data_IF_179489975988
#
_entry.id   IF_179489975988
#
_cell.length_a   1.000
_cell.length_b   1.000
_cell.length_c   1.000
_cell.angle_alpha   90.00
_cell.angle_beta   90.00
_cell.angle_gamma   90.00
#
_symmetry.space_group_name_H-M   'P 1'
#
loop_
_entity.id
_entity.type
_entity.pdbx_description
1 polymer ?
#
# COMPACT_ATOMS: atom_id res chain seq x y z
N UNK A 1 61.05 -16.02 53.07
CA UNK A 1 61.86 -14.95 53.25
C UNK A 1 62.30 -14.36 51.95
N UNK A 2 62.19 -13.22 51.32
CA UNK A 2 62.91 -12.83 50.64
C UNK A 2 63.86 -13.26 48.48
N UNK A 3 63.78 -12.68 47.97
CA UNK A 3 63.38 -11.51 47.31
C UNK A 3 63.07 -11.40 45.93
N UNK A 4 62.23 -11.09 45.00
CA UNK A 4 62.41 -10.73 43.52
C UNK A 4 63.41 -9.38 43.31
N UNK A 5 63.71 -9.35 41.76
CA UNK A 5 63.90 -8.02 40.57
C UNK A 5 63.85 -8.37 39.58
N UNK A 6 63.26 -7.16 39.28
CA UNK A 6 62.75 -7.32 38.24
C UNK A 6 64.02 -6.79 36.78
N UNK A 7 63.38 -6.70 35.95
CA UNK A 7 64.01 -5.52 34.82
C UNK A 7 64.82 -6.46 34.00
N UNK A 8 64.63 -6.14 32.38
CA UNK A 8 63.88 -5.44 31.40
C UNK A 8 63.75 -5.60 30.14
N UNK A 9 62.75 -5.13 29.42
CA UNK A 9 62.46 -4.84 28.09
C UNK A 9 62.31 -5.69 27.16
N UNK A 10 61.35 -5.77 26.41
CA UNK A 10 61.18 -6.16 24.83
C UNK A 10 59.91 -5.79 24.95
N UNK A 11 58.94 -5.03 25.11
CA UNK A 11 57.37 -5.04 24.38
C UNK A 11 56.69 -3.34 24.84
N UNK A 12 57.47 -2.63 24.11
CA UNK A 12 57.05 -1.67 23.77
C UNK A 12 57.66 -0.51 22.59
N UNK A 13 57.12 -1.01 21.53
CA UNK A 13 57.54 -0.52 19.83
C UNK A 13 56.14 -1.08 18.57
N UNK A 14 55.19 -1.22 18.94
CA UNK A 14 54.11 -1.51 17.65
C UNK A 14 52.58 -1.01 17.78
N UNK A 15 52.94 0.27 18.11
CA UNK A 15 51.19 1.10 18.00
C UNK A 15 51.93 2.36 17.27
N UNK A 16 51.88 2.02 15.93
CA UNK A 16 52.15 3.80 14.94
C UNK A 16 52.01 3.46 13.58
N UNK A 17 50.91 2.28 13.35
CA UNK A 17 50.48 1.82 11.86
C UNK A 17 48.48 2.27 12.28
N UNK A 18 48.12 3.01 13.08
CA UNK A 18 46.92 3.50 12.72
C UNK A 18 46.79 4.19 11.23
N UNK A 19 46.04 3.62 10.04
CA UNK A 19 46.04 3.92 9.34
C UNK A 19 44.72 4.99 9.41
N UNK A 20 44.49 6.17 8.82
CA UNK A 20 43.89 7.06 9.13
C UNK A 20 42.32 6.80 8.09
N UNK A 21 42.03 5.27 8.58
CA UNK A 21 39.98 5.33 7.68
C UNK A 21 39.63 6.26 8.71
N UNK A 22 39.16 7.42 7.98
CA UNK A 22 37.94 8.38 7.95
C UNK A 22 36.92 7.62 8.59
N UNK A 23 36.49 7.73 9.60
CA UNK A 23 35.33 6.88 10.03
C UNK A 23 33.79 7.93 9.52
N UNK A 24 33.78 7.98 8.18
CA UNK A 24 32.32 7.49 7.79
C UNK A 24 31.78 6.28 8.30
N UNK A 25 30.68 6.76 9.25
CA UNK A 25 29.93 5.93 9.40
C UNK A 25 28.81 5.81 8.23
N UNK A 26 28.46 4.46 7.57
CA UNK A 26 27.72 3.51 6.59
C UNK A 26 26.21 4.26 6.77
N UNK A 27 26.38 5.46 5.57
CA UNK A 27 25.47 6.02 5.58
C UNK A 27 24.32 5.20 5.52
N UNK A 28 23.27 5.42 6.69
CA UNK A 28 22.12 3.95 6.00
C UNK A 28 21.08 4.43 4.58
N UNK A 29 20.91 3.04 3.91
CA UNK A 29 21.00 3.76 2.70
C UNK A 29 19.35 4.22 2.75
N UNK A 30 19.62 5.18 1.44
CA UNK A 30 18.50 6.40 1.12
C UNK A 30 17.33 5.84 1.15
N UNK A 31 16.64 5.83 2.05
CA UNK A 31 15.23 5.68 1.92
C UNK A 31 14.51 5.59 0.54
N UNK A 32 14.19 5.11 -0.15
CA UNK A 32 13.42 5.08 -1.42
C UNK A 32 12.19 6.38 -1.13
N UNK A 33 12.32 7.27 -1.91
CA UNK A 33 11.92 8.67 -1.73
C UNK A 33 10.37 7.86 -2.66
N UNK A 34 9.34 7.97 -1.95
CA UNK A 34 7.92 7.52 -2.41
C UNK A 34 7.41 8.44 -3.06
N UNK A 35 7.85 8.48 -4.69
CA UNK A 35 6.99 9.65 -5.59
C UNK A 35 5.36 9.52 -5.22
N UNK A 36 4.85 10.83 -4.51
CA UNK A 36 3.40 11.28 -4.57
C UNK A 36 2.76 11.93 -6.26
N UNK A 37 2.07 11.11 -6.79
CA UNK A 37 1.28 12.67 -7.78
C UNK A 37 0.23 12.61 -7.06
N UNK A 38 -0.62 13.53 -7.98
CA UNK A 38 -2.13 14.42 -7.78
C UNK A 38 -2.79 13.09 -8.35
N UNK A 39 -3.85 12.60 -8.03
CA UNK A 39 -4.49 11.81 -9.17
C UNK A 39 -5.34 12.96 -9.86
N UNK A 40 -5.67 12.57 -11.20
CA UNK A 40 -6.72 13.76 -12.49
C UNK A 40 -7.08 14.27 -11.25
N UNK A 41 -7.50 15.84 -12.13
CA UNK A 41 -8.54 16.77 -11.87
C UNK A 41 -10.09 16.03 -11.35
N UNK A 42 -10.23 15.24 -12.76
CA UNK A 42 -11.98 14.54 -12.77
C UNK A 42 -11.89 13.71 -11.65
N UNK A 43 -11.03 12.73 -11.48
CA UNK A 43 -10.76 11.63 -10.11
C UNK A 43 -11.02 13.06 -8.49
N UNK A 44 -10.09 13.62 -8.77
CA UNK A 44 -10.86 14.70 -7.67
C UNK A 44 -11.96 15.31 -7.14
N UNK A 45 -12.70 15.53 -8.59
CA UNK A 45 -13.96 16.51 -7.90
C UNK A 45 -14.92 15.16 -7.91
N UNK A 46 -14.74 13.86 -8.28
CA UNK A 46 -15.18 12.79 -7.85
C UNK A 46 -15.66 12.11 -6.49
N UNK A 47 -14.14 12.30 -5.71
CA UNK A 47 -13.88 12.01 -4.27
C UNK A 47 -14.44 13.01 -3.61
N UNK A 48 -14.11 14.31 -3.79
CA UNK A 48 -14.94 15.53 -2.98
C UNK A 48 -16.55 15.84 -3.43
N UNK A 49 -17.17 14.87 -4.39
CA UNK A 49 -18.44 14.93 -4.09
C UNK A 49 -19.26 13.74 -3.81
N UNK A 50 -18.19 12.59 -4.07
CA UNK A 50 -18.46 11.44 -2.84
C UNK A 50 -18.69 11.37 -1.62
N UNK A 51 -18.17 12.61 -0.87
CA UNK A 51 -18.05 12.24 0.51
C UNK A 51 -18.85 13.30 1.05
N UNK A 52 -19.78 12.97 1.64
CA UNK A 52 -21.05 13.19 2.69
C UNK A 52 -20.97 14.94 3.40
N UNK A 53 -19.54 15.09 4.28
CA UNK A 53 -19.52 15.99 4.37
C UNK A 53 -19.75 17.33 3.74
N UNK A 54 -18.68 16.88 2.65
CA UNK A 54 -18.47 18.06 1.20
C UNK A 54 -19.95 18.32 0.83
N UNK A 55 -20.79 17.25 0.37
CA UNK A 55 -22.40 17.13 0.20
C UNK A 55 -23.10 18.10 1.34
N UNK A 56 -22.58 17.91 2.39
CA UNK A 56 -23.64 18.58 3.60
C UNK A 56 -23.17 20.45 3.55
N UNK A 57 -21.56 20.55 3.33
CA UNK A 57 -21.64 21.52 3.33
C UNK A 57 -21.90 22.58 2.16
N UNK A 58 -21.75 21.99 0.88
CA UNK A 58 -22.41 22.48 -0.31
C UNK A 58 -23.71 22.93 -0.15
N UNK A 59 -24.38 22.22 0.57
CA UNK A 59 -26.22 22.12 0.57
C UNK A 59 -26.64 21.38 -0.32
N UNK A 60 -25.88 20.20 -1.30
CA UNK A 60 -26.80 20.14 -1.71
C UNK A 60 -26.77 17.90 -1.32
N UNK A 61 -28.11 17.80 -1.62
CA UNK A 61 -28.63 16.60 -1.05
C UNK A 61 -27.73 15.45 -1.87
N UNK A 62 -27.88 15.19 -3.05
CA UNK A 62 -27.51 14.65 -4.17
C UNK A 62 -26.74 14.93 -5.06
N UNK A 63 -25.63 14.42 -5.99
CA UNK A 63 -25.04 14.53 -6.95
C UNK A 63 -25.97 13.96 -8.08
N UNK A 64 -25.80 14.97 -9.14
CA UNK A 64 -27.06 13.94 -10.20
C UNK A 64 -25.67 13.06 -11.29
N UNK A 65 -26.68 11.98 -11.30
CA UNK A 65 -25.78 10.95 -11.89
C UNK A 65 -25.29 11.15 -13.53
N UNK A 66 -25.82 12.27 -13.93
CA UNK A 66 -25.20 12.37 -15.36
C UNK A 66 -23.46 13.10 -15.11
N UNK A 67 -23.39 13.89 -13.89
CA UNK A 67 -22.32 14.52 -13.50
C UNK A 67 -21.25 13.98 -13.10
N UNK A 68 -21.42 12.82 -12.22
CA UNK A 68 -20.63 11.59 -11.76
C UNK A 68 -20.42 10.76 -13.33
N UNK A 69 -21.30 10.58 -13.79
CA UNK A 69 -20.60 9.70 -15.34
C UNK A 69 -19.94 10.53 -16.21
N UNK A 70 -20.08 11.72 -16.16
CA UNK A 70 -19.24 12.08 -17.23
C UNK A 70 -17.66 12.54 -16.18
N UNK A 71 -17.67 12.94 -15.16
CA UNK A 71 -16.33 12.88 -14.20
C UNK A 71 -15.44 11.59 -14.58
N UNK A 72 -16.57 10.32 -14.45
CA UNK A 72 -15.89 9.23 -14.56
C UNK A 72 -15.05 8.94 -15.51
N UNK A 73 -15.98 9.09 -16.85
CA UNK A 73 -15.07 9.00 -18.30
C UNK A 73 -14.37 9.69 -18.32
N UNK A 74 -14.19 11.01 -17.98
CA UNK A 74 -12.92 11.99 -17.89
C UNK A 74 -11.61 11.55 -17.22
N UNK A 75 -12.21 10.88 -16.01
CA UNK A 75 -10.55 10.18 -14.99
C UNK A 75 -10.51 8.91 -15.86
N UNK A 76 -11.75 8.07 -16.33
CA UNK A 76 -10.79 6.56 -17.08
C UNK A 76 -10.02 7.09 -18.37
N UNK A 77 -10.35 8.47 -19.10
CA UNK A 77 -9.95 8.77 -20.16
C UNK A 77 -8.37 9.58 -19.71
N UNK A 78 -8.17 10.12 -18.78
CA UNK A 78 -7.23 11.08 -18.28
C UNK A 78 -6.46 9.64 -17.49
N UNK A 79 -6.31 8.56 -16.83
CA UNK A 79 -5.58 7.62 -16.16
C UNK A 79 -4.86 7.00 -17.80
N UNK A 80 -5.82 6.72 -18.88
CA UNK A 80 -5.43 6.13 -20.34
C UNK A 80 -4.49 7.22 -20.77
N UNK A 81 -4.46 8.05 -20.51
CA UNK A 81 -3.23 9.25 -21.10
C UNK A 81 -2.06 9.01 -20.17
N UNK A 82 -0.79 8.57 -20.69
CA UNK A 82 0.66 8.92 -19.83
C UNK A 82 0.21 10.30 -19.38
N UNK A 83 -0.28 10.66 -18.42
CA UNK A 83 -0.36 12.24 -18.06
C UNK A 83 0.87 12.79 -18.18
N UNK A 84 0.87 13.71 -19.24
CA UNK A 84 2.01 14.94 -19.71
C UNK A 84 2.09 15.67 -19.08
N UNK A 85 2.99 16.20 -18.19
CA UNK A 85 2.88 17.55 -17.51
C UNK A 85 2.21 18.78 -17.96
N UNK A 86 1.68 19.36 -17.72
CA UNK A 86 0.86 20.36 -18.24
C UNK A 86 -0.76 20.62 -19.00
N UNK A 87 -0.92 19.15 -18.65
CA UNK A 87 -2.18 18.39 -19.08
C UNK A 87 -3.30 18.96 -18.21
N UNK A 88 -2.94 19.17 -16.82
CA UNK A 88 -3.87 19.47 -15.88
C UNK A 88 -4.95 20.60 -16.15
N UNK A 89 -4.27 21.91 -15.94
CA UNK A 89 -5.18 23.06 -16.35
C UNK A 89 -6.28 23.06 -16.87
N UNK A 90 -6.26 22.50 -18.12
CA UNK A 90 -7.59 22.28 -18.97
C UNK A 90 -8.87 21.67 -18.27
N UNK A 91 -8.22 20.61 -18.47
CA UNK A 91 -9.03 19.11 -17.04
C UNK A 91 -9.54 20.32 -16.27
N UNK A 92 -8.89 21.08 -14.89
CA UNK A 92 -9.23 21.78 -13.75
C UNK A 92 -10.54 22.29 -13.97
N UNK A 93 -9.82 23.54 -15.52
CA UNK A 93 -11.57 24.18 -15.68
C UNK A 93 -12.68 23.47 -16.32
N UNK A 94 -12.16 22.57 -17.50
CA UNK A 94 -13.33 21.73 -17.43
C UNK A 94 -14.03 21.06 -16.17
N UNK A 95 -13.80 20.20 -15.43
CA UNK A 95 -14.35 19.84 -14.49
C UNK A 95 -15.42 20.79 -13.57
N UNK A 96 -14.70 21.87 -13.28
CA UNK A 96 -15.31 23.09 -12.29
C UNK A 96 -16.34 23.23 -13.57
N UNK A 97 -16.27 23.88 -14.63
CA UNK A 97 -17.42 23.90 -15.63
C UNK A 97 -18.55 23.06 -15.40
N UNK A 98 -18.83 21.90 -15.50
CA UNK A 98 -19.32 20.69 -15.27
C UNK A 98 -20.47 21.13 -13.92
N UNK A 99 -19.12 21.26 -12.73
CA UNK A 99 -19.76 21.07 -11.83
C UNK A 99 -20.51 22.11 -11.50
N UNK A 100 -20.01 23.33 -12.10
CA UNK A 100 -21.00 24.88 -11.75
C UNK A 100 -22.46 24.51 -12.58
N UNK A 101 -22.17 24.00 -13.86
CA UNK A 101 -23.85 23.97 -14.93
C UNK A 101 -24.83 22.50 -14.01
N UNK A 102 -24.26 21.64 -13.14
CA UNK A 102 -24.87 21.03 -12.71
C UNK A 102 -25.65 21.18 -10.94
N UNK A 103 -24.31 22.17 -10.07
CA UNK A 103 -24.97 22.38 -9.06
C UNK A 103 -24.89 23.73 -8.56
N UNK A 104 -24.48 24.55 -9.58
CA UNK A 104 -24.47 26.01 -9.14
C UNK A 104 -23.27 26.68 -9.17
N UNK A 105 -23.23 27.94 -9.47
CA UNK A 105 -21.87 28.60 -9.42
C UNK A 105 -21.56 28.66 -8.00
N UNK A 106 -22.28 28.81 -6.52
CA UNK A 106 -21.61 28.93 -5.16
C UNK A 106 -21.19 27.35 -4.98
N UNK A 107 -21.56 26.27 -5.46
CA UNK A 107 -21.60 24.97 -5.14
C UNK A 107 -20.03 24.36 -5.96
N UNK A 108 -19.84 25.06 -6.70
CA UNK A 108 -19.09 24.90 -7.97
C UNK A 108 -17.70 25.38 -7.07
N UNK A 109 -17.94 26.84 -6.75
CA UNK A 109 -16.82 28.01 -5.99
C UNK A 109 -16.38 27.43 -4.65
N UNK A 110 -17.33 26.63 -3.63
CA UNK A 110 -16.87 26.10 -2.78
C UNK A 110 -16.58 24.46 -2.51
N UNK A 111 -16.72 23.87 -3.88
CA UNK A 111 -16.17 22.50 -4.12
C UNK A 111 -14.31 22.99 -4.96
N UNK A 112 -14.45 24.04 -5.26
CA UNK A 112 -12.66 24.83 -5.58
C UNK A 112 -12.13 24.92 -4.20
N UNK A 113 -12.64 25.33 -3.51
CA UNK A 113 -12.05 25.52 -2.06
C UNK A 113 -11.66 24.81 -1.25
N UNK A 114 -12.49 23.36 -1.31
CA UNK A 114 -12.41 22.50 -0.68
C UNK A 114 -11.37 21.63 -0.95
N UNK A 115 -11.15 21.52 -2.32
CA UNK A 115 -10.39 20.60 -3.41
C UNK A 115 -8.77 21.72 -3.18
N UNK A 116 -8.94 22.68 -2.91
CA UNK A 116 -7.68 23.56 -2.36
C UNK A 116 -7.01 23.35 -0.91
N UNK A 117 -7.88 23.00 -0.20
CA UNK A 117 -7.96 22.68 1.07
C UNK A 117 -6.80 21.22 1.18
N UNK A 118 -7.70 20.32 0.57
CA UNK A 118 -7.19 18.77 0.41
C UNK A 118 -5.81 18.79 -0.44
N UNK A 119 -5.93 19.71 -1.39
CA UNK A 119 -4.72 19.28 -2.77
C UNK A 119 -3.37 20.22 -1.26
N UNK A 120 -3.77 21.20 -0.43
CA UNK A 120 -2.67 21.98 -0.23
C UNK A 120 -1.57 23.38 -1.17
N UNK A 121 -1.41 23.80 -0.60
CA UNK A 121 -0.59 24.94 -1.64
C UNK A 121 0.75 24.10 -2.34
N UNK A 122 1.12 23.38 -1.75
CA UNK A 122 2.31 22.41 -2.78
C UNK A 122 1.77 22.23 -4.48
N UNK A 123 1.10 21.02 -4.03
CA UNK A 123 0.40 20.40 -5.14
C UNK A 123 -0.60 21.38 -6.00
N UNK A 124 -1.51 22.59 -5.38
CA UNK A 124 -1.82 23.55 -6.04
C UNK A 124 -1.69 24.21 -7.02
N UNK A 125 -0.06 24.41 -7.00
CA UNK A 125 0.75 25.06 -7.50
C UNK A 125 1.44 24.18 -8.53
N UNK A 126 1.70 23.14 -8.06
CA UNK A 126 2.58 22.10 -9.34
C UNK A 126 1.58 21.30 -10.16
N UNK A 127 -0.16 21.71 -9.66
CA UNK A 127 -1.42 21.18 -11.02
C UNK A 127 -1.63 22.37 -11.94
N UNK A 128 -1.59 23.65 -11.04
CA UNK A 128 -1.96 25.20 -11.54
C UNK A 128 -1.16 26.08 -11.71
N UNK A 129 0.20 25.86 -12.48
CA UNK A 129 1.52 26.88 -12.91
C UNK A 129 0.83 28.39 -12.66
N UNK A 130 -0.66 28.28 -12.87
CA UNK A 130 -1.19 29.76 -13.07
C UNK A 130 -0.91 30.90 -11.47
N UNK A 131 -1.61 29.79 -10.37
CA UNK A 131 -1.48 30.29 -9.14
C UNK A 131 -0.20 30.42 -8.58
N UNK A 132 0.59 29.70 -9.40
CA UNK A 132 2.21 31.21 -8.80
C UNK A 132 2.00 32.17 -9.05
N UNK A 133 2.02 32.78 -10.17
CA UNK A 133 1.49 34.26 -10.87
C UNK A 133 0.58 34.45 -10.06
N UNK A 134 -0.59 33.94 -9.99
CA UNK A 134 -1.52 34.86 -9.27
C UNK A 134 -1.23 35.54 -7.17
N UNK A 135 -0.35 34.33 -6.86
CA UNK A 135 0.04 34.52 -5.72
C UNK A 135 1.01 35.28 -5.96
N UNK A 136 1.92 35.49 -6.90
CA UNK A 136 2.97 36.09 -7.08
C UNK A 136 4.18 35.53 -6.28
N UNK A 137 4.83 34.21 -5.64
CA UNK A 137 5.88 33.57 -5.60
C UNK A 137 6.59 33.83 -5.75
N UNK A 138 8.08 34.31 -5.14
CA UNK A 138 9.38 34.30 -5.58
C UNK A 138 9.62 33.04 -5.44
N UNK A 139 10.99 33.21 -6.33
CA UNK A 139 11.70 31.98 -6.61
C UNK A 139 11.89 31.00 -5.07
N UNK A 140 12.50 31.82 -5.05
CA UNK A 140 12.97 31.04 -3.32
C UNK A 140 11.11 30.52 -2.71
N UNK A 141 10.30 31.11 -2.71
CA UNK A 141 9.19 30.27 -2.10
C UNK A 141 8.86 29.70 -2.83
N UNK A 142 8.49 29.27 -4.20
CA UNK A 142 8.31 28.00 -4.76
C UNK A 142 8.84 26.89 -4.51
N UNK A 143 10.37 26.95 -4.10
CA UNK A 143 11.51 26.59 -3.29
C UNK A 143 10.81 26.05 -2.18
N UNK A 144 10.66 26.42 -1.51
CA UNK A 144 9.97 26.30 -0.41
C UNK A 144 8.67 25.48 -0.27
N UNK A 145 7.36 25.60 -1.13
CA UNK A 145 6.40 25.46 -1.67
C UNK A 145 6.29 23.83 -1.90
N UNK A 146 7.54 23.89 -2.77
CA UNK A 146 7.71 22.42 -3.10
C UNK A 146 8.53 21.47 -2.39
N UNK A 147 8.89 21.81 -1.21
CA UNK A 147 9.51 21.29 0.13
C UNK A 147 8.40 21.05 1.37
N UNK A 148 7.26 21.70 1.34
CA UNK A 148 6.07 21.45 1.89
C UNK A 148 5.68 19.71 2.47
N UNK A 149 5.18 19.42 3.44
CA UNK A 149 4.45 18.50 3.73
C UNK A 149 3.60 17.89 3.06
N UNK A 150 3.27 17.00 2.93
CA UNK A 150 1.69 16.24 2.47
C UNK A 150 0.87 16.19 3.38
N UNK A 151 -0.34 17.24 3.37
CA UNK A 151 -1.74 17.47 4.36
C UNK A 151 -1.81 16.17 4.20
N UNK A 152 -2.69 15.86 5.42
CA UNK A 152 -3.37 14.42 6.10
C UNK A 152 -2.55 13.02 5.94
N UNK A 153 -0.85 12.95 5.34
CA UNK A 153 -0.23 12.25 5.98
C UNK A 153 0.43 11.72 7.11
N UNK A 154 0.99 10.94 7.34
CA UNK A 154 2.18 11.02 9.04
C UNK A 154 3.50 12.05 8.53
N UNK A 155 4.05 12.53 9.62
CA UNK A 155 5.38 13.05 9.18
C UNK A 155 5.99 12.43 8.62
N UNK A 156 6.05 11.00 9.31
CA UNK A 156 7.16 9.92 8.58
C UNK A 156 7.70 9.68 6.81
N UNK A 157 6.28 9.86 6.30
CA UNK A 157 5.94 10.13 5.21
C UNK A 157 6.42 11.35 4.41
N UNK A 158 6.77 12.10 4.78
CA UNK A 158 6.98 13.67 4.58
C UNK A 158 5.72 14.37 4.18
N UNK A 159 4.95 13.90 5.20
CA UNK A 159 3.39 14.61 5.28
C UNK A 159 3.18 15.35 6.68
N UNK A 160 2.26 15.61 7.04
CA UNK A 160 1.80 16.60 8.09
C UNK A 160 0.20 16.68 8.00
N UNK A 161 -0.45 16.50 9.31
CA UNK A 161 -1.64 16.65 9.37
C UNK A 161 -2.13 18.12 9.18
N UNK A 162 -3.52 18.74 8.86
CA UNK A 162 -3.57 19.63 8.05
C UNK A 162 -3.47 20.40 8.68
N UNK A 163 -3.58 21.29 10.23
CA UNK A 163 -3.19 22.50 11.07
C UNK A 163 -1.99 22.44 11.13
N UNK A 164 -0.87 21.98 11.23
CA UNK A 164 0.53 22.01 10.89
C UNK A 164 0.74 21.90 9.17
N UNK A 165 0.48 21.59 8.40
CA UNK A 165 0.28 22.22 7.10
C UNK A 165 -0.19 23.76 6.67
N UNK A 166 -1.03 23.85 7.48
CA UNK A 166 -1.61 25.23 7.15
C UNK A 166 -0.54 26.39 7.95
N UNK A 167 0.03 26.00 8.88
CA UNK A 167 1.35 26.73 9.81
C UNK A 167 2.28 26.87 8.73
N UNK A 168 2.71 25.61 8.17
CA UNK A 168 4.26 25.94 7.38
C UNK A 168 3.48 26.67 5.74
N UNK A 169 2.52 27.10 5.34
CA UNK A 169 1.69 27.13 4.34
C UNK A 169 2.27 28.81 4.66
N UNK A 170 1.44 29.32 5.65
CA UNK A 170 1.44 30.53 6.04
C UNK A 170 3.13 31.15 6.36
N UNK A 171 3.98 30.41 6.86
CA UNK A 171 5.28 30.66 7.00
C UNK A 171 6.14 31.02 5.55
N UNK A 172 5.50 30.66 4.82
CA UNK A 172 5.98 30.90 3.52
C UNK A 172 5.64 32.36 2.83
N UNK A 173 4.26 32.17 2.65
CA UNK A 173 3.52 33.47 2.15
C UNK A 173 3.53 34.75 2.82
N UNK A 174 3.98 35.81 2.26
CA UNK A 174 3.66 37.24 3.11
C UNK A 174 2.04 37.31 3.36
N UNK A 175 1.47 38.50 4.18
CA UNK A 175 0.33 39.05 4.53
C UNK A 175 -0.45 39.29 3.70
N UNK A 176 -0.34 39.19 1.85
CA UNK A 176 -0.93 39.88 1.14
C UNK A 176 -1.19 38.35 0.18
N UNK A 177 -0.03 37.67 -0.27
CA UNK A 177 -0.56 35.91 -0.37
C UNK A 177 -1.28 35.28 0.28
N UNK A 178 -1.07 35.66 1.71
CA UNK A 178 -1.48 34.80 2.74
C UNK A 178 -3.07 34.98 2.64
N UNK A 179 -3.55 36.02 2.18
CA UNK A 179 -4.95 36.61 2.14
C UNK A 179 -5.32 35.77 0.72
N UNK A 180 -4.90 35.94 -0.23
CA UNK A 180 -5.31 35.47 -1.44
C UNK A 180 -5.39 34.13 -1.03
N UNK A 181 -4.61 33.15 -0.55
CA UNK A 181 -4.83 31.63 -0.77
C UNK A 181 -5.63 31.39 0.25
N UNK A 182 -5.70 31.92 1.14
CA UNK A 182 -6.91 32.08 2.41
C UNK A 182 -8.44 31.93 1.88
N UNK A 183 -8.46 33.43 0.53
CA UNK A 183 -9.66 33.19 0.05
C UNK A 183 -9.95 32.34 -0.93
N UNK A 184 -8.18 31.51 -1.46
CA UNK A 184 -8.90 30.44 -2.30
C UNK A 184 -9.26 29.10 -1.58
N UNK A 185 -9.31 29.10 -0.32
CA UNK A 185 -9.44 27.76 0.37
C UNK A 185 -10.71 28.11 0.96
N UNK A 186 -10.83 29.49 1.04
CA UNK A 186 -12.44 29.25 1.77
C UNK A 186 -12.50 28.69 3.34
N UNK A 187 -13.93 28.95 4.30
CA UNK A 187 -13.62 28.49 5.46
C UNK A 187 -13.39 26.70 5.09
N UNK A 188 -12.98 26.56 6.37
CA UNK A 188 -12.18 25.50 6.65
C UNK A 188 -13.31 24.52 6.71
N UNK A 189 -13.61 23.24 6.03
CA UNK A 189 -14.05 22.40 6.05
C UNK A 189 -13.87 21.16 7.81
N UNK A 190 -14.88 21.46 8.16
CA UNK A 190 -14.85 20.41 10.19
C UNK A 190 -14.22 18.98 9.73
N UNK A 191 -13.34 18.79 10.10
CA UNK A 191 -13.36 16.85 10.29
C UNK A 191 -11.99 16.56 9.23
N UNK A 192 -12.09 15.21 8.67
CA UNK A 192 -11.48 14.69 7.64
C UNK A 192 -11.42 14.70 6.52
N UNK A 193 -10.95 15.72 5.77
CA UNK A 193 -10.49 15.83 4.02
C UNK A 193 -10.14 14.49 3.41
N UNK A 194 -10.57 13.98 2.46
CA UNK A 194 -9.57 12.92 1.84
C UNK A 194 -8.95 13.75 1.52
N UNK A 195 -7.54 12.17 0.84
CA UNK A 195 -6.09 12.70 0.44
C UNK A 195 -6.81 12.67 -0.78
N UNK A 196 -5.76 13.74 -1.50
CA UNK A 196 -5.84 13.50 -3.26
C UNK A 196 -4.50 13.23 -4.31
N UNK A 197 -4.01 12.40 -2.97
CA UNK A 197 -2.93 11.92 -3.78
C UNK A 197 -2.87 10.66 -4.43
N UNK A 198 -1.94 9.96 -5.13
CA UNK A 198 -1.91 8.39 -5.37
C UNK A 198 -0.56 8.63 -4.95
N UNK A 199 -0.13 7.19 -5.11
CA UNK A 199 1.60 7.21 -5.41
C UNK A 199 1.64 7.06 -6.84
N UNK A 200 2.47 7.18 -7.27
CA UNK A 200 3.10 7.56 -8.45
C UNK A 200 3.98 5.98 -8.58
N UNK A 201 2.79 5.18 -8.87
CA UNK A 201 3.73 3.69 -8.66
C UNK A 201 4.03 3.52 -9.96
N UNK A 202 5.54 3.30 -9.72
CA UNK A 202 6.57 3.15 -11.47
C UNK A 202 6.43 2.39 -12.39
N UNK A 203 5.04 2.15 -12.09
CA UNK A 203 5.14 0.93 -13.10
C UNK A 203 3.73 0.84 -14.50
N UNK A 204 3.58 0.18 -15.29
CA UNK A 204 2.54 -0.24 -15.73
C UNK A 204 1.21 -0.27 -15.71
N UNK A 205 0.56 0.75 -15.56
CA UNK A 205 -0.92 1.06 -14.67
C UNK A 205 -1.58 0.69 -15.57
N UNK A 206 -1.68 -1.17 -15.47
CA UNK A 206 -2.34 -1.61 -16.32
C UNK A 206 -2.14 -3.07 -16.30
N UNK A 207 -0.64 -3.39 -16.10
CA UNK A 207 -0.50 -4.48 -16.21
C UNK A 207 0.37 -5.39 -14.82
N UNK A 208 0.19 -6.71 -14.69
CA UNK A 208 0.62 -7.29 -12.67
C UNK A 208 1.24 -8.46 -13.39
N UNK A 209 2.36 -8.66 -13.21
CA UNK A 209 3.18 -10.26 -13.20
C UNK A 209 2.39 -11.10 -12.42
N UNK A 210 1.99 -12.36 -13.44
CA UNK A 210 1.55 -13.22 -13.14
C UNK A 210 2.71 -13.92 -11.42
N UNK A 211 2.47 -14.32 -10.85
CA UNK A 211 3.38 -14.46 -9.45
C UNK A 211 3.60 -16.00 -9.66
N UNK A 212 4.91 -16.14 -9.12
CA UNK A 212 5.94 -17.43 -10.04
C UNK A 212 5.26 -18.68 -8.74
N UNK A 213 4.49 -18.35 -7.81
CA UNK A 213 3.87 -19.13 -6.97
C UNK A 213 2.21 -18.77 -6.83
N UNK A 214 1.48 -19.66 -7.52
CA UNK A 214 -0.26 -19.40 -7.48
C UNK A 214 -0.52 -19.94 -5.83
N UNK A 215 -1.59 -20.51 -5.37
CA UNK A 215 -2.22 -21.57 -4.51
C UNK A 215 -1.76 -22.73 -4.39
N UNK A 216 -1.59 -23.45 -5.96
CA UNK A 216 -0.75 -24.68 -5.62
C UNK A 216 0.73 -25.11 -5.14
N UNK A 217 1.69 -23.75 -5.40
CA UNK A 217 2.78 -24.24 -4.66
C UNK A 217 2.82 -24.03 -3.40
N UNK A 218 1.88 -22.78 -2.46
CA UNK A 218 1.26 -22.54 -0.99
C UNK A 218 0.72 -23.88 -0.36
N UNK A 219 -0.15 -24.30 -0.92
CA UNK A 219 -0.68 -25.95 -0.17
C UNK A 219 0.16 -27.04 -0.48
N UNK A 220 0.48 -27.13 -1.81
CA UNK A 220 1.91 -27.94 -1.31
C UNK A 220 3.31 -27.89 -0.76
N UNK A 221 3.71 -26.74 -0.32
CA UNK A 221 4.84 -26.69 1.08
C UNK A 221 3.97 -26.91 2.26
N UNK A 222 2.54 -26.67 2.72
CA UNK A 222 2.05 -26.99 3.73
C UNK A 222 1.80 -28.00 4.07
N UNK A 223 1.23 -29.17 3.34
CA UNK A 223 1.08 -30.73 3.22
C UNK A 223 2.86 -31.28 2.91
N UNK A 224 3.89 -31.03 3.13
CA UNK A 224 5.14 -31.42 2.97
C UNK A 224 5.39 -31.31 4.92
N UNK A 225 4.67 -30.63 5.61
CA UNK A 225 5.28 -30.26 7.07
C UNK A 225 4.91 -31.05 7.75
N UNK A 226 5.77 -31.96 8.42
CA UNK A 226 5.31 -33.04 9.28
C UNK A 226 4.49 -32.45 10.65
N UNK A 227 4.03 -31.04 11.33
CA UNK A 227 3.57 -30.41 12.53
C UNK A 227 1.90 -30.33 11.71
N UNK A 228 2.16 -29.36 10.58
CA UNK A 228 0.75 -29.85 9.45
C UNK A 228 0.14 -31.16 8.96
N UNK A 229 0.94 -32.13 8.92
CA UNK A 229 0.63 -33.63 9.08
C UNK A 229 0.02 -34.09 10.04
N UNK A 230 0.19 -33.52 11.13
CA UNK A 230 -0.28 -33.94 12.44
C UNK A 230 -1.60 -33.20 12.93
N UNK A 231 -1.37 -32.07 12.54
CA UNK A 231 -2.67 -31.11 13.13
C UNK A 231 -4.12 -31.84 11.94
N UNK A 232 -3.79 -31.77 10.62
CA UNK A 232 -4.66 -32.44 9.77
C UNK A 232 -4.52 -34.08 10.08
N UNK A 233 -4.48 -34.79 10.95
CA UNK A 233 -3.93 -36.04 11.02
C UNK A 233 -4.26 -37.18 10.30
N UNK A 234 -2.94 -36.75 9.40
CA UNK A 234 -3.24 -37.54 7.91
C UNK A 234 -2.61 -39.00 8.52
N UNK A 235 -3.43 -40.15 7.92
CA UNK A 235 -3.09 -41.13 8.23
C UNK A 235 -1.42 -41.90 7.40
N UNK A 236 -0.84 -42.64 7.78
CA UNK A 236 0.58 -42.92 7.00
C UNK A 236 0.80 -42.96 5.50
N UNK A 237 -0.94 -43.76 5.24
CA UNK A 237 -1.10 -44.10 3.89
C UNK A 237 -1.48 -42.47 2.97
N UNK A 238 -2.24 -41.63 3.54
CA UNK A 238 -2.22 -40.52 3.24
C UNK A 238 -0.70 -39.63 3.33
N UNK A 239 0.16 -39.74 4.19
CA UNK A 239 1.08 -38.67 4.33
C UNK A 239 1.69 -39.40 2.67
N UNK A 240 2.28 -40.67 2.35
CA UNK A 240 2.80 -41.16 1.37
C UNK A 240 1.89 -40.64 -0.18
N UNK A 241 0.40 -40.19 -0.01
CA UNK A 241 0.09 -39.73 -0.99
C UNK A 241 0.01 -38.17 -1.54
N UNK A 242 0.57 -37.59 -0.16
CA UNK A 242 0.97 -35.92 -0.08
C UNK A 242 1.75 -36.19 -1.20
N UNK A 243 3.00 -37.00 -1.31
CA UNK A 243 4.00 -36.95 -2.01
C UNK A 243 3.50 -36.89 -3.79
N UNK A 244 2.74 -37.61 -4.11
CA UNK A 244 2.05 -37.52 -5.20
C UNK A 244 1.28 -36.40 -6.07
N UNK A 245 0.65 -35.94 -4.58
CA UNK A 245 -0.43 -34.37 -4.77
C UNK A 245 0.53 -33.82 -5.18
N UNK A 246 1.64 -33.45 -4.71
CA UNK A 246 2.14 -32.03 -5.08
C UNK A 246 2.69 -31.85 -5.99
N UNK A 247 3.43 -32.73 -7.07
CA UNK A 247 4.04 -32.51 -8.15
C UNK A 247 2.74 -32.07 -9.36
N UNK A 248 1.43 -32.51 -9.00
CA UNK A 248 0.49 -32.24 -9.69
C UNK A 248 0.13 -30.58 -9.26
N UNK A 249 -0.19 -30.26 -8.10
CA UNK A 249 -0.14 -28.85 -7.79
C UNK A 249 0.41 -28.20 -8.12
N UNK A 250 2.17 -28.31 -7.92
CA UNK A 250 2.87 -27.86 -8.68
C UNK A 250 3.07 -27.49 -10.40
N UNK A 251 2.81 -28.79 -11.02
CA UNK A 251 2.34 -28.84 -12.31
C UNK A 251 1.33 -27.84 -12.74
N UNK A 252 0.13 -27.90 -12.01
CA UNK A 252 -0.78 -27.16 -12.84
C UNK A 252 -0.52 -25.32 -12.13
N UNK A 253 0.02 -25.11 -11.32
CA UNK A 253 0.88 -23.68 -11.56
C UNK A 253 1.62 -23.80 -12.35
N UNK A 254 2.67 -24.08 -13.20
CA UNK A 254 3.41 -24.13 -13.87
C UNK A 254 2.87 -24.50 -15.41
N UNK A 255 1.90 -24.52 -15.13
CA UNK A 255 1.29 -24.58 -16.61
C UNK A 255 -0.07 -23.91 -16.85
N UNK A 256 -0.26 -22.82 -15.66
CA UNK A 256 -0.83 -21.54 -15.30
C UNK A 256 -0.18 -20.43 -16.07
N UNK A 257 1.04 -20.64 -15.21
CA UNK A 257 2.40 -19.56 -15.95
C UNK A 257 2.68 -19.59 -17.73
N UNK A 258 2.72 -20.73 -18.00
CA UNK A 258 2.77 -20.86 -19.30
C UNK A 258 1.66 -20.48 -20.22
N UNK A 259 0.34 -20.76 -20.02
CA UNK A 259 -1.08 -20.25 -20.58
C UNK A 259 -0.91 -19.47 -20.71
N UNK A 260 -0.76 -18.25 -20.17
CA UNK A 260 -0.57 -16.51 -19.71
C UNK A 260 0.23 -16.09 -20.12
N UNK A 261 0.29 -14.58 -20.66
CA UNK A 261 1.85 -13.94 -20.71
C UNK A 261 2.21 -13.72 -19.18
N UNK A 262 3.27 -13.37 -19.01
CA UNK A 262 3.78 -13.10 -17.61
C UNK A 262 3.76 -11.59 -17.02
N UNK A 263 2.84 -10.94 -18.26
CA UNK A 263 1.70 -10.08 -17.06
C UNK A 263 0.40 -10.26 -18.08
N UNK A 264 -0.50 -9.65 -17.24
CA UNK A 264 -2.21 -9.93 -17.23
C UNK A 264 -2.42 -8.88 -16.44
N UNK A 265 -3.86 -8.02 -17.05
CA UNK A 265 -4.29 -7.25 -16.32
C UNK A 265 -5.00 -7.72 -14.70
N UNK A 266 -5.49 -6.66 -14.08
CA UNK A 266 -5.60 -7.25 -12.62
C UNK A 266 -6.99 -7.87 -12.65
N UNK A 267 -7.70 -7.75 -13.37
CA UNK A 267 -8.95 -8.57 -13.14
C UNK A 267 -8.84 -10.03 -13.77
N UNK A 268 -8.01 -10.06 -14.83
CA UNK A 268 -7.52 -11.31 -15.48
C UNK A 268 -6.53 -11.97 -14.67
N UNK A 269 -6.03 -11.58 -13.76
CA UNK A 269 -5.19 -12.52 -12.82
C UNK A 269 -5.81 -12.63 -11.77
N UNK A 270 -6.93 -11.66 -11.31
CA UNK A 270 -8.11 -12.89 -9.98
C UNK A 270 -8.73 -13.77 -10.89
N UNK A 271 -9.45 -14.00 -12.05
CA UNK A 271 -10.22 -14.89 -12.59
C UNK A 271 -8.92 -15.96 -12.40
N UNK A 272 -7.54 -15.55 -13.15
CA UNK A 272 -6.90 -17.29 -12.98
C UNK A 272 -6.36 -17.51 -12.00
N UNK A 273 -6.37 -16.30 -10.66
CA UNK A 273 -6.04 -17.27 -9.28
C UNK A 273 -7.29 -17.88 -8.81
N UNK A 274 -8.75 -17.16 -8.91
CA UNK A 274 -9.62 -18.36 -8.42
C UNK A 274 -9.84 -19.42 -9.31
N UNK A 275 -10.42 -19.43 -10.93
CA UNK A 275 -9.70 -20.91 -11.47
C UNK A 275 -8.72 -21.89 -10.54
N UNK A 276 -7.34 -21.42 -10.72
CA UNK A 276 -6.56 -22.07 -9.61
C UNK A 276 -6.96 -22.68 -8.52
N UNK A 277 -7.05 -21.72 -7.58
CA UNK A 277 -7.45 -22.01 -6.22
C UNK A 277 -8.58 -23.10 -6.20
N UNK A 278 -9.56 -23.11 -7.14
CA UNK A 278 -10.91 -23.92 -7.22
C UNK A 278 -10.50 -25.24 -7.53
N UNK A 279 -9.57 -25.44 -8.79
CA UNK A 279 -8.86 -26.60 -9.12
C UNK A 279 -7.57 -27.24 -7.82
N UNK A 280 -7.11 -26.16 -7.45
CA UNK A 280 -6.17 -27.11 -5.95
C UNK A 280 -7.08 -27.13 -4.96
N UNK A 281 -8.13 -26.57 -4.48
CA UNK A 281 -8.77 -27.18 -3.59
C UNK A 281 -9.90 -28.56 -3.68
N UNK A 282 -10.29 -28.69 -5.12
CA UNK A 282 -11.16 -29.82 -5.79
C UNK A 282 -10.45 -30.71 -5.44
N UNK A 283 -9.17 -30.79 -5.79
CA UNK A 283 -7.78 -31.92 -5.63
C UNK A 283 -7.40 -32.36 -4.05
N UNK A 284 -7.73 -31.28 -3.48
CA UNK A 284 -7.50 -31.84 -1.88
C UNK A 284 -8.03 -32.49 -1.30
N UNK A 285 -9.75 -32.03 -2.00
CA UNK A 285 -11.23 -32.60 -1.55
C UNK A 285 -11.23 -34.31 -2.16
N UNK A 286 -10.84 -34.09 -3.22
CA UNK A 286 -10.96 -35.40 -3.80
C UNK A 286 -9.93 -36.33 -3.15
N UNK A 287 -8.13 -36.07 -3.31
CA UNK A 287 -7.40 -37.04 -2.98
C UNK A 287 -7.71 -37.14 -1.51
N UNK A 288 -7.74 -36.45 -0.65
CA UNK A 288 -7.90 -36.94 1.11
C UNK A 288 -9.19 -36.47 1.88
N UNK A 289 -9.99 -35.47 1.86
CA UNK A 289 -11.32 -35.03 1.92
C UNK A 289 -11.76 -33.75 1.97
N UNK A 290 -13.39 -33.45 2.11
CA UNK A 290 -13.64 -32.30 2.52
C UNK A 290 -13.17 -31.49 3.90
N UNK A 291 -13.16 -32.78 5.05
CA UNK A 291 -12.40 -31.67 6.14
C UNK A 291 -11.10 -31.62 5.89
N UNK A 292 -9.96 -31.94 4.90
CA UNK A 292 -8.94 -31.66 5.23
C UNK A 292 -8.67 -30.64 4.38
N UNK A 293 -9.62 -30.55 3.27
CA UNK A 293 -9.09 -29.10 2.55
C UNK A 293 -9.72 -28.01 3.18
N UNK A 294 -10.81 -27.91 4.28
CA UNK A 294 -11.03 -27.22 5.02
C UNK A 294 -10.50 -26.48 5.53
N UNK A 295 -9.50 -27.12 6.87
CA UNK A 295 -8.29 -27.36 7.69
C UNK A 295 -7.32 -26.34 7.02
N UNK A 296 -6.85 -26.89 5.76
CA UNK A 296 -5.95 -26.53 4.91
C UNK A 296 -5.45 -25.09 4.92
N UNK A 297 -7.04 -25.45 4.12
CA UNK A 297 -7.28 -23.50 3.71
C UNK A 297 -7.39 -22.54 4.84
N UNK A 298 -7.98 -23.25 6.30
CA UNK A 298 -8.22 -22.27 6.95
C UNK A 298 -6.53 -22.22 7.38
N UNK A 299 -5.35 -23.01 7.62
CA UNK A 299 -4.31 -23.02 7.95
C UNK A 299 -3.19 -22.37 6.69
N UNK A 300 -3.49 -22.12 5.38
CA UNK A 300 -2.94 -21.27 4.23
C UNK A 300 -3.34 -19.69 4.46
N UNK A 301 -4.70 -19.60 5.09
CA UNK A 301 -4.83 -17.73 5.26
C UNK A 301 -4.33 -17.77 6.59
N UNK A 302 -4.26 -18.74 7.97
CA UNK A 302 -3.40 -18.08 9.22
C UNK A 302 -1.85 -17.56 8.49
N UNK A 303 -1.55 -18.62 7.74
CA UNK A 303 0.24 -18.63 7.75
C UNK A 303 0.37 -16.96 6.54
N UNK A 304 -0.34 -17.10 5.20
CA UNK A 304 -0.12 -16.12 4.98
C UNK A 304 -0.97 -14.60 5.65
N UNK A 305 -1.46 -14.19 6.25
CA UNK A 305 -2.59 -13.48 7.13
C UNK A 305 -3.33 -12.39 5.92
N UNK A 306 -4.44 -11.77 6.64
CA UNK A 306 -5.25 -11.27 6.10
C UNK A 306 -5.23 -10.21 4.99
N UNK A 307 -3.76 -9.57 5.00
CA UNK A 307 -3.60 -8.21 4.13
C UNK A 307 -2.81 -9.48 2.98
N UNK A 308 -2.06 -9.98 2.96
CA UNK A 308 -1.59 -10.89 1.21
C UNK A 308 -2.87 -11.79 1.01
N UNK A 309 -3.91 -11.84 2.12
CA UNK A 309 -4.82 -12.73 1.36
C UNK A 309 -5.91 -12.30 0.85
N UNK A 310 -6.57 -11.06 1.16
CA UNK A 310 -7.16 -10.22 0.48
C UNK A 310 -7.13 -9.63 -1.06
N UNK A 311 -5.65 -9.97 -1.42
CA UNK A 311 -4.89 -9.80 -2.67
C UNK A 311 -5.15 -11.23 -3.51
N UNK A 312 -4.85 -12.25 -2.89
CA UNK A 312 -5.13 -13.41 -3.70
C UNK A 312 -6.02 -14.72 -3.40
N UNK A 313 -6.70 -13.91 -2.55
CA UNK A 313 -8.30 -14.83 -2.25
C UNK A 313 -9.60 -13.84 -2.20
N UNK A 314 -10.06 -14.20 -3.74
CA UNK A 314 -11.04 -12.88 -3.70
C UNK A 314 -12.29 -13.08 -2.68
N UNK A 315 -12.60 -15.02 -2.56
CA UNK A 315 -13.26 -15.09 -1.54
C UNK A 315 -13.58 -14.67 -0.45
N UNK A 316 -12.33 -14.15 0.51
CA UNK A 316 -12.24 -13.25 1.13
C UNK A 316 -12.84 -11.71 1.52
N UNK A 317 -12.34 -11.21 0.28
CA UNK A 317 -13.17 -10.32 0.47
C UNK A 317 -14.39 -9.83 0.02
N UNK A 318 -15.10 -10.66 -0.85
CA UNK A 318 -17.00 -11.35 -0.74
C UNK A 318 -17.37 -11.50 0.59
N UNK A 319 -16.63 -12.80 1.30
CA UNK A 319 -17.38 -13.08 2.90
C UNK A 319 -17.07 -12.06 3.43
N UNK A 320 -15.98 -11.62 3.49
CA UNK A 320 -15.87 -10.21 4.19
C UNK A 320 -16.54 -8.87 4.04
N UNK A 321 -17.22 -8.96 3.12
CA UNK A 321 -18.15 -7.74 2.25
C UNK A 321 -17.01 -6.36 2.50
N UNK A 322 -15.66 -6.80 2.04
CA UNK A 322 -14.77 -5.84 2.02
C UNK A 322 -15.43 -4.09 1.35
N UNK A 323 -15.24 -3.44 2.06
CA UNK A 323 -15.77 -2.18 1.51
C UNK A 323 -14.81 -1.28 0.66
N UNK A 324 -14.83 -0.07 -0.21
CA UNK A 324 -13.73 0.76 -0.80
C UNK A 324 -13.43 1.49 0.20
N UNK A 325 -13.56 2.49 0.91
CA UNK A 325 -13.45 2.70 2.45
C UNK A 325 -12.21 1.77 3.30
N UNK A 326 -12.44 0.51 3.20
CA UNK A 326 -11.47 -0.68 4.15
C UNK A 326 -10.31 -0.44 2.81
N UNK A 327 -10.45 -0.41 1.58
CA UNK A 327 -9.30 -0.45 0.74
C UNK A 327 -8.64 0.42 0.53
N UNK A 328 -8.99 1.65 1.02
CA UNK A 328 -8.52 3.04 0.83
C UNK A 328 -7.35 3.22 2.19
N UNK A 329 -8.68 2.78 3.63
CA UNK A 329 -7.78 2.80 4.62
C UNK A 329 -6.82 1.49 4.56
N UNK A 330 -6.56 0.44 4.11
CA UNK A 330 -5.28 -0.59 3.52
C UNK A 330 -3.95 0.23 3.52
N UNK A 331 -4.78 0.85 2.17
CA UNK A 331 -3.82 1.84 1.34
C UNK A 331 -2.51 2.85 2.28
N UNK A 332 -3.75 3.43 2.78
CA UNK A 332 -3.56 4.21 3.96
C UNK A 332 -2.63 3.81 4.53
N UNK A 333 -2.87 2.91 5.68
CA UNK A 333 -1.93 1.91 6.61
C UNK A 333 -1.02 1.34 5.80
N UNK A 334 -0.72 0.93 4.89
CA UNK A 334 0.75 1.08 3.86
C UNK A 334 1.68 1.49 3.45
N UNK A 335 0.86 2.89 3.25
CA UNK A 335 1.71 3.67 2.83
C UNK A 335 2.62 4.75 4.21
N UNK A 336 1.45 4.79 5.38
CA UNK A 336 1.55 5.27 6.52
C UNK A 336 2.75 5.24 6.83
N UNK A 337 3.20 3.97 6.82
CA UNK A 337 4.60 3.45 7.88
C UNK A 337 4.18 2.81 8.67
N UNK A 338 2.59 2.63 9.13
CA UNK A 338 2.55 1.97 10.53
C UNK A 338 2.79 0.83 10.40
N UNK A 339 2.22 0.10 9.06
CA UNK A 339 2.32 -1.43 8.90
C UNK A 339 4.05 -1.54 9.29
N UNK A 340 4.43 -3.02 10.13
CA UNK A 340 5.64 -3.56 10.11
C UNK A 340 6.65 -3.05 8.72
N UNK A 341 7.94 -3.27 8.96
CA UNK A 341 8.70 -3.12 7.98
C UNK A 341 9.01 -5.00 7.60
N UNK A 342 8.74 -5.31 6.22
CA UNK A 342 9.17 -7.22 6.21
C UNK A 342 10.85 -7.14 6.44
N UNK A 343 11.12 -7.83 7.23
CA UNK A 343 12.42 -7.93 8.00
C UNK A 343 13.66 -8.31 6.40
N UNK A 344 14.66 -7.68 6.80
CA UNK A 344 15.63 -7.92 5.76
C UNK A 344 16.21 -9.28 6.01
N UNK A 345 16.27 -10.44 4.98
CA UNK A 345 16.85 -11.88 5.17
C UNK A 345 17.93 -11.75 5.46
N UNK A 346 18.52 -11.26 6.56
CA UNK A 346 19.38 -11.98 7.03
C UNK A 346 20.00 -12.79 8.38
N UNK A 347 20.80 -13.60 8.34
CA UNK A 347 21.00 -14.91 9.40
C UNK A 347 20.74 -16.21 8.82
N UNK A 348 20.29 -16.90 9.73
CA UNK A 348 20.27 -18.64 9.34
C UNK A 348 18.40 -18.66 8.53
N UNK A 349 18.28 -19.82 7.68
CA UNK A 349 17.12 -19.65 7.30
C UNK A 349 16.51 -19.88 8.41
N UNK A 350 16.29 -20.03 9.25
CA UNK A 350 15.42 -20.76 10.73
C UNK A 350 14.71 -18.90 11.30
N UNK A 351 16.00 -18.32 11.38
CA UNK A 351 16.09 -16.80 11.75
C UNK A 351 15.43 -16.17 10.75
N UNK A 352 15.54 -16.03 9.79
CA UNK A 352 14.56 -15.55 8.75
C UNK A 352 13.28 -15.51 8.76
N UNK A 353 12.95 -16.95 8.80
CA UNK A 353 11.90 -17.27 9.06
C UNK A 353 10.73 -16.92 10.11
N UNK A 354 11.77 -16.84 11.25
CA UNK A 354 10.88 -16.48 12.58
C UNK A 354 10.80 -15.36 12.44
N UNK A 355 12.05 -14.12 12.01
CA UNK A 355 11.36 -12.90 11.92
C UNK A 355 10.33 -12.60 10.83
N UNK A 356 9.87 -13.03 9.49
CA UNK A 356 8.99 -13.48 8.83
C UNK A 356 7.51 -13.34 9.49
N UNK A 357 7.51 -14.81 9.78
CA UNK A 357 6.17 -15.11 10.93
C UNK A 357 6.06 -13.97 12.01
N UNK A 358 6.77 -13.65 12.64
CA UNK A 358 6.36 -12.52 13.53
C UNK A 358 6.02 -11.14 12.92
N UNK A 359 6.43 -10.50 11.94
CA UNK A 359 6.42 -9.59 10.56
C UNK A 359 4.70 -9.92 10.60
N UNK A 360 4.51 -11.03 9.53
CA UNK A 360 3.01 -11.45 9.24
C UNK A 360 2.29 -11.24 10.27
N UNK A 361 2.58 -11.81 11.52
CA UNK A 361 1.69 -11.53 12.96
C UNK A 361 1.50 -10.37 13.46
N UNK A 362 2.06 -9.17 13.08
CA UNK A 362 2.34 -7.91 13.48
C UNK A 362 1.24 -7.02 12.41
N UNK A 363 1.58 -7.13 10.96
CA UNK A 363 0.89 -7.11 10.42
C UNK A 363 -0.40 -6.99 9.97
N UNK A 364 -0.98 -8.58 10.34
CA UNK A 364 -2.51 -8.82 10.49
C UNK A 364 -2.80 -8.30 11.98
N UNK A 365 -2.19 -8.31 12.96
CA UNK A 365 -2.82 -7.38 14.25
C UNK A 365 -3.12 -6.34 13.83
N UNK A 366 -2.34 -5.26 13.20
CA UNK A 366 -2.71 -3.91 12.84
C UNK A 366 -3.90 -3.80 11.60
N UNK A 367 -3.91 -4.76 11.18
CA UNK A 367 -4.78 -4.77 9.66
C UNK A 367 -6.19 -5.33 10.37
N UNK A 368 -6.17 -6.21 11.05
CA UNK A 368 -7.50 -6.26 11.69
C UNK A 368 -8.06 -5.43 12.47
N UNK A 369 -7.24 -5.18 13.90
CA UNK A 369 -7.82 -4.05 14.50
C UNK A 369 -8.13 -2.60 13.43
N UNK A 370 -7.49 -2.50 12.71
CA UNK A 370 -7.56 -1.33 12.06
C UNK A 370 -8.59 -0.90 10.79
N UNK A 371 -8.94 -1.95 9.76
CA UNK A 371 -9.89 -2.09 9.17
C UNK A 371 -10.51 -2.78 8.87
N UNK A 372 -11.11 -3.87 9.73
CA UNK A 372 -12.13 -4.52 9.92
C UNK A 372 -12.91 -4.20 11.51
N UNK A 373 -14.35 -4.16 11.39
CA UNK A 373 -15.52 -3.82 12.00
C UNK A 373 -15.25 -5.25 12.80
N UNK A 374 -16.29 -5.47 13.84
CA UNK A 374 -15.68 -6.35 15.04
C UNK A 374 -17.00 -7.34 14.19
N UNK A 375 -17.62 -7.29 13.51
CA UNK A 375 -18.53 -8.61 12.64
C UNK A 375 -17.66 -9.10 11.98
N UNK A 376 -16.99 -8.58 11.03
CA UNK A 376 -15.87 -8.73 10.06
C UNK A 376 -14.34 -9.52 10.78
N UNK A 377 -14.15 -9.03 11.60
CA UNK A 377 -13.09 -9.83 12.79
C UNK A 377 -13.60 -10.85 13.14
N UNK A 378 -14.41 -10.90 13.83
CA UNK A 378 -15.17 -12.47 14.35
C UNK A 378 -15.20 -13.46 12.88
N UNK A 379 -15.96 -12.91 11.72
CA UNK A 379 -15.88 -13.92 10.10
C UNK A 379 -14.70 -14.36 10.03
N UNK A 380 -13.64 -13.42 10.20
CA UNK A 380 -12.12 -13.40 9.76
C UNK A 380 -11.56 -14.32 10.70
N UNK A 381 -11.78 -14.57 12.02
CA UNK A 381 -11.56 -15.27 13.17
C UNK A 381 -12.33 -16.72 12.48
N UNK A 382 -13.44 -16.88 11.92
CA UNK A 382 -14.16 -18.36 11.57
C UNK A 382 -13.27 -18.70 10.16
N UNK A 383 -12.84 -17.74 9.79
CA UNK A 383 -12.27 -18.39 8.11
C UNK A 383 -11.06 -18.60 8.12
N UNK A 384 -10.37 -18.17 9.45
CA UNK A 384 -8.92 -18.70 9.32
C UNK A 384 -9.07 -20.00 10.59
N UNK A 385 -9.64 -20.35 10.86
CA UNK A 385 -9.92 -20.99 12.18
C UNK A 385 -9.06 -21.23 13.60
N UNK A 386 -9.25 -22.16 13.89
CA UNK A 386 -8.41 -22.07 15.67
C UNK A 386 -7.08 -21.96 15.71
N UNK A 387 -5.99 -20.82 15.89
CA UNK A 387 -4.92 -20.46 15.62
C UNK A 387 -3.90 -21.32 15.54
N UNK A 388 -2.66 -21.87 14.60
CA UNK A 388 -1.79 -22.41 14.79
C UNK A 388 -0.82 -21.95 14.19
N UNK A 389 0.70 -22.73 14.76
CA UNK A 389 1.61 -22.36 14.64
C UNK A 389 2.48 -22.72 13.60
N UNK A 390 2.41 -22.22 12.51
CA UNK A 390 3.08 -22.59 11.22
C UNK A 390 4.42 -22.46 11.07
N UNK A 391 5.92 -22.82 11.08
CA UNK A 391 7.08 -23.09 11.20
C UNK A 391 7.19 -23.58 10.10
N UNK A 392 6.64 -22.63 8.86
CA UNK A 392 7.38 -22.70 7.06
C UNK A 392 7.38 -21.55 6.59
N UNK A 393 8.93 -21.55 6.07
CA UNK A 393 9.27 -20.38 5.06
C UNK A 393 9.01 -20.56 4.04
N UNK A 394 7.74 -19.82 3.97
CA UNK A 394 7.14 -19.39 2.82
C UNK A 394 7.45 -17.83 1.95
N UNK A 395 8.40 -17.92 1.04
CA UNK A 395 8.68 -16.68 0.69
C UNK A 395 7.51 -15.63 0.70
N UNK A 396 8.04 -14.08 1.45
CA UNK A 396 6.93 -13.14 1.30
C UNK A 396 6.14 -12.74 -0.24
N UNK A 397 4.77 -13.10 -0.31
CA UNK A 397 4.35 -12.31 -1.18
C UNK A 397 4.23 -11.58 -1.48
N UNK A 398 5.46 -10.28 -1.30
CA UNK A 398 5.64 -8.79 -1.60
C UNK A 398 5.72 -8.80 -3.21
N UNK A 399 5.00 -8.27 -3.68
CA UNK A 399 5.32 -7.57 -5.31
C UNK A 399 6.70 -7.28 -5.17
N UNK A 400 7.58 -8.28 -5.72
CA UNK A 400 8.95 -7.60 -6.23
C UNK A 400 9.16 -5.96 -6.01
N UNK A 401 9.12 -5.10 -5.03
CA UNK A 401 9.20 -3.77 -5.20
C UNK A 401 10.46 -3.44 -6.64
N UNK A 402 10.45 -3.06 -7.22
CA UNK A 402 11.40 -2.93 -8.29
C UNK A 402 12.35 -2.47 -7.77
N UNK A 403 13.99 -3.14 -8.35
CA UNK A 403 14.45 -2.66 -7.77
C UNK A 403 14.97 -1.59 -8.42
N UNK A 404 15.38 -0.73 -8.06
CA UNK A 404 15.74 0.70 -8.56
C UNK A 404 17.17 0.35 -9.42
N UNK A 405 17.71 1.15 -9.84
CA UNK A 405 19.11 1.31 -10.27
C UNK A 405 19.90 1.27 -10.05
N UNK A 406 21.05 -0.19 -9.64
CA UNK A 406 21.80 -0.22 -9.09
C UNK A 406 22.46 1.28 -8.85
N UNK A 407 23.25 1.63 -7.69
CA UNK A 407 24.41 2.74 -7.83
C UNK A 407 25.31 2.67 -8.31
#
# INVERSE_FOLDING_TARGET
MKRLPAISALVLLLTLLAGGATGQEPRPPATPVIEWGLISPPEQYLRLLANPRVLEDLKVAEVPESLSKELHAKALAASQSETQPGKSVPQLRECAALVEEALGKEAAHRVEQVRYQCVGLRYAVQEDPGLASDLKLTETQQERVAALPIGGLPPRLGGADFASLRTAEAEILDAGQKRRWEALCGSLLEGRLPLMMAIKGGGNVGKVKIPVVLSGGTYGRLLVDPAIQQELKLTPPQVEKVREVIPRLQQGDADVIKENPPEVEPLRLREIATDRRDAVRKLIKEEFSPKIETRLTQLVRQHQGLLPSLRSDPEIAEMLKFTEEQNRKIGILMQSGVLPRPPRPTGTPQQVEAAFNEFRRLLDEVIVAEVLTEAQQKQWTEMSGEPYEVSILIGPFLPLVPRGPAP
#
